data_IF_025577249320
#
_entry.id   IF_025577249320
#
_cell.length_a   1.000
_cell.length_b   1.000
_cell.length_c   1.000
_cell.angle_alpha   90.00
_cell.angle_beta   90.00
_cell.angle_gamma   90.00
#
_symmetry.space_group_name_H-M   'P 1'
#
loop_
_entity.id
_entity.type
_entity.pdbx_description
1 polymer ?
#
# COMPACT_ATOMS: atom_id res chain seq x y z
N UNK A 1 3.37 -14.70 -0.42
CA UNK A 1 3.74 -13.73 0.83
C UNK A 1 2.80 -14.15 2.13
N UNK A 2 3.02 -14.17 3.29
CA UNK A 2 1.65 -14.33 4.12
C UNK A 2 0.74 -13.41 4.39
N UNK A 3 -0.23 -13.43 4.17
CA UNK A 3 -2.02 -13.06 4.08
C UNK A 3 -1.48 -11.36 4.70
N UNK A 4 -1.15 -12.13 6.13
CA UNK A 4 -1.11 -10.39 7.00
C UNK A 4 -0.29 -9.68 6.05
N UNK A 5 0.41 -9.80 5.64
CA UNK A 5 1.15 -8.91 5.12
C UNK A 5 1.08 -8.42 3.92
N UNK A 6 0.58 -8.84 3.32
CA UNK A 6 -0.11 -8.44 1.79
C UNK A 6 -1.56 -7.27 2.56
N UNK A 7 -2.10 -7.69 3.65
CA UNK A 7 -3.44 -7.14 3.95
C UNK A 7 -2.83 -5.64 4.72
N UNK A 8 -1.47 -5.67 5.70
CA UNK A 8 -0.60 -4.48 5.76
C UNK A 8 -0.71 -3.47 4.78
N UNK A 9 0.63 -4.02 3.66
CA UNK A 9 0.68 -3.16 3.04
C UNK A 9 -0.62 -2.60 2.09
N UNK A 10 -1.82 -3.47 2.01
CA UNK A 10 -2.85 -2.44 1.59
C UNK A 10 -3.62 -1.52 2.17
N UNK A 11 -3.97 -1.79 2.99
CA UNK A 11 -4.19 -0.84 4.23
C UNK A 11 -2.71 0.55 4.39
N UNK A 12 -2.04 0.27 4.96
CA UNK A 12 -0.77 1.36 4.57
C UNK A 12 -0.88 2.37 3.01
N UNK A 13 -0.86 1.75 1.64
CA UNK A 13 -1.16 2.59 0.98
C UNK A 13 -2.15 2.97 0.73
N UNK A 14 -3.38 2.24 1.38
CA UNK A 14 -5.04 3.15 1.61
C UNK A 14 -4.88 4.48 2.60
N UNK A 15 -4.02 4.11 3.59
CA UNK A 15 -3.77 5.04 4.80
C UNK A 15 -3.17 6.29 4.09
N UNK A 16 -1.67 5.74 3.43
CA UNK A 16 -1.45 7.83 2.44
C UNK A 16 -2.09 7.99 1.13
N UNK A 17 -2.84 7.50 0.34
CA UNK A 17 -3.94 8.03 -0.35
C UNK A 17 -4.78 8.49 0.31
N UNK A 18 -5.21 8.23 1.58
CA UNK A 18 -6.68 9.08 2.09
C UNK A 18 -6.30 10.30 2.95
N UNK A 19 -5.03 10.84 2.96
CA UNK A 19 -4.51 11.67 3.62
C UNK A 19 -3.27 12.30 2.65
N UNK A 20 -3.42 11.97 1.40
CA UNK A 20 -2.36 12.47 0.87
C UNK A 20 -0.64 13.04 1.02
N UNK A 21 -0.63 11.45 1.92
CA UNK A 21 1.16 11.47 2.52
C UNK A 21 2.14 11.43 0.87
N UNK A 22 2.85 11.70 0.84
CA UNK A 22 4.02 11.31 0.26
C UNK A 22 4.83 10.03 0.51
N UNK A 23 5.45 9.54 -0.44
CA UNK A 23 5.76 8.00 -0.14
C UNK A 23 7.78 8.91 -0.04
N UNK A 24 8.51 8.16 0.41
CA UNK A 24 10.30 8.66 -0.20
C UNK A 24 10.41 7.54 -1.44
N UNK A 25 11.31 7.43 -2.18
CA UNK A 25 11.83 6.21 -3.28
C UNK A 25 12.15 5.20 -2.56
N UNK A 26 12.51 4.96 -1.13
CA UNK A 26 12.78 3.87 -0.43
C UNK A 26 11.72 3.18 -0.35
N UNK A 27 10.43 3.77 0.07
CA UNK A 27 9.07 3.71 0.49
C UNK A 27 8.72 3.26 -0.89
N UNK A 28 8.29 3.68 -2.11
CA UNK A 28 7.66 3.46 -2.93
C UNK A 28 8.85 2.24 -3.66
N UNK A 29 9.96 1.64 -3.41
CA UNK A 29 10.25 0.28 -3.86
C UNK A 29 10.24 -0.26 -2.97
N UNK A 30 10.41 -0.50 -2.04
CA UNK A 30 9.38 -1.33 -0.90
C UNK A 30 8.55 -1.93 -1.31
N UNK A 31 7.21 -0.71 -1.25
CA UNK A 31 6.08 -1.31 -1.54
C UNK A 31 5.58 -1.89 -2.84
N UNK A 32 6.63 -1.63 -4.08
CA UNK A 32 6.06 -2.03 -5.21
C UNK A 32 6.73 -3.55 -5.37
N UNK A 33 8.17 -3.79 -4.34
CA UNK A 33 8.22 -5.55 -4.20
C UNK A 33 7.21 -6.14 -3.27
N UNK A 34 6.44 -5.30 -2.30
CA UNK A 34 5.43 -6.42 -1.61
C UNK A 34 4.10 -6.37 -2.39
N UNK A 35 3.84 -5.53 -3.47
CA UNK A 35 2.82 -5.35 -4.49
C UNK A 35 2.97 -6.71 -5.33
N UNK A 36 3.99 -7.09 -6.29
CA UNK A 36 4.45 -7.93 -6.98
C UNK A 36 4.74 -9.00 -6.01
N UNK A 37 4.22 -8.89 -4.75
CA UNK A 37 4.76 -10.79 -4.10
C UNK A 37 3.04 -11.00 -3.63
N UNK A 38 2.16 -10.24 -3.76
CA UNK A 38 0.17 -9.86 -3.31
C UNK A 38 -0.61 -9.87 -4.66
N UNK A 39 -0.58 -10.58 -5.84
CA UNK A 39 -0.51 -10.17 -6.81
C UNK A 39 -2.29 -9.70 -6.96
N UNK A 40 -3.62 -10.44 -5.53
CA UNK A 40 -4.54 -10.32 -5.76
C UNK A 40 -5.12 -9.33 -5.15
N UNK A 41 -4.57 -8.38 -4.56
CA UNK A 41 -4.74 -6.91 -3.64
C UNK A 41 -5.00 -5.54 -4.25
N UNK A 42 -6.38 -5.70 -4.24
CA UNK A 42 -6.90 -4.15 -4.72
C UNK A 42 -6.50 -3.69 -3.16
N UNK A 43 -6.36 -1.98 -3.38
CA UNK A 43 -6.18 -0.86 -3.22
C UNK A 43 -7.50 -0.08 -2.99
N UNK A 44 -8.27 0.26 -2.14
CA UNK A 44 -9.78 0.52 -1.94
C UNK A 44 -9.54 2.09 -0.75
N UNK A 45 -9.97 2.92 -1.36
CA UNK A 45 -9.70 4.37 -0.08
C UNK A 45 -10.66 5.37 -0.73
N UNK A 46 -11.04 6.30 0.02
CA UNK A 46 -11.95 7.66 0.08
C UNK A 46 -10.73 8.58 0.81
N UNK A 47 -10.79 10.01 -0.26
CA UNK A 47 -9.69 10.84 -0.16
C UNK A 47 -10.48 11.58 1.46
N UNK A 48 -10.03 12.28 2.05
CA UNK A 48 -11.03 13.00 2.92
C UNK A 48 -10.85 14.44 2.46
N UNK A 49 -11.46 15.55 2.78
CA UNK A 49 -11.34 16.51 1.94
C UNK A 49 -10.21 16.88 2.38
#
# INVERSE_FOLDING_TARGET
>A
MPADRCKYTVDWVAGKLRWRLTADAAERDALARLAEACSAATVTYEQVP
#
